data_IF_841852472138
#
_entry.id   IF_841852472138
#
_cell.length_a   1.000
_cell.length_b   1.000
_cell.length_c   1.000
_cell.angle_alpha   90.00
_cell.angle_beta   90.00
_cell.angle_gamma   90.00
#
_symmetry.space_group_name_H-M   'P 1'
#
loop_
_entity.id
_entity.type
_entity.pdbx_description
1 polymer ?
#
# COMPACT_ATOMS: atom_id res chain seq x y z
N UNK A 1 1.34 18.52 19.87
CA UNK A 1 0.20 18.72 18.98
C UNK A 1 -0.15 17.77 17.85
N UNK A 2 -1.22 17.54 17.51
CA UNK A 2 -1.55 16.28 16.65
C UNK A 2 -0.65 16.67 15.29
N UNK A 3 -0.08 15.66 15.09
CA UNK A 3 0.37 15.35 13.51
C UNK A 3 -0.55 15.81 12.59
N UNK A 4 -0.08 16.85 11.56
CA UNK A 4 -1.01 16.93 10.10
C UNK A 4 -1.14 15.26 9.67
N UNK A 5 -2.34 15.36 8.87
CA UNK A 5 -3.10 14.40 8.05
C UNK A 5 -2.50 15.12 6.97
N UNK A 6 -1.55 13.88 6.02
CA UNK A 6 -1.50 14.44 4.56
C UNK A 6 -2.19 13.56 3.58
N UNK A 7 -2.80 13.71 2.82
CA UNK A 7 -3.52 13.09 2.21
C UNK A 7 -2.83 12.80 0.67
N UNK A 8 -2.89 11.33 0.23
CA UNK A 8 -2.20 11.10 -1.09
C UNK A 8 -3.46 10.20 -1.90
N UNK A 9 -3.55 10.81 -2.86
CA UNK A 9 -4.62 10.02 -3.62
C UNK A 9 -3.68 8.89 -4.64
N UNK A 10 -4.31 7.58 -5.00
CA UNK A 10 -3.69 6.58 -5.67
C UNK A 10 -4.39 6.01 -6.85
N UNK A 11 -4.49 6.95 -7.55
CA UNK A 11 -5.74 6.65 -9.36
C UNK A 11 -5.10 5.37 -9.73
N UNK A 12 -5.08 4.18 -9.52
CA UNK A 12 -4.06 2.97 -10.33
C UNK A 12 -5.31 2.15 -9.89
N UNK A 13 -5.66 1.28 -10.91
CA UNK A 13 -6.86 0.23 -11.34
C UNK A 13 -5.28 -0.93 -11.74
N UNK A 14 -4.42 -0.73 -12.20
CA UNK A 14 -3.81 -2.24 -13.26
C UNK A 14 -3.20 -2.77 -12.19
N UNK A 15 -3.09 -2.90 -10.96
CA UNK A 15 -2.74 -4.17 -10.22
C UNK A 15 -4.37 -4.96 -10.26
N UNK A 16 -5.58 -4.40 -10.26
CA UNK A 16 -6.98 -5.11 -10.46
C UNK A 16 -7.21 -5.85 -11.76
N UNK A 17 -8.25 -6.56 -11.59
CA UNK A 17 -8.71 -7.05 -13.27
C UNK A 17 -9.91 -6.08 -13.27
N UNK A 18 -10.62 -5.11 -12.03
CA UNK A 18 -11.36 -4.22 -12.73
C UNK A 18 -10.77 -2.65 -12.50
N UNK A 19 -10.28 -1.66 -13.65
CA UNK A 19 -10.00 -0.69 -13.33
C UNK A 19 -10.65 0.47 -12.72
N UNK A 20 -11.59 0.28 -12.95
CA UNK A 20 -12.71 1.42 -12.02
C UNK A 20 -12.42 1.73 -10.97
N UNK A 21 -11.83 1.05 -10.18
CA UNK A 21 -11.42 1.73 -8.62
C UNK A 21 -10.62 2.68 -8.65
N UNK A 22 -9.97 3.13 -10.17
CA UNK A 22 -9.11 3.81 -10.16
C UNK A 22 -9.65 5.81 -10.04
N UNK A 23 -10.84 5.24 -10.02
CA UNK A 23 -11.89 6.78 -10.01
C UNK A 23 -12.10 7.18 -8.62
N UNK A 24 -11.89 6.17 -7.50
CA UNK A 24 -12.05 6.22 -6.38
C UNK A 24 -11.37 7.44 -5.47
N UNK A 25 -10.03 7.67 -5.78
CA UNK A 25 -9.20 8.48 -4.88
C UNK A 25 -10.07 10.10 -5.14
N UNK A 26 -10.40 10.29 -6.51
CA UNK A 26 -11.08 11.70 -6.91
C UNK A 26 -12.72 11.44 -6.28
N UNK A 27 -13.27 10.64 -6.21
CA UNK A 27 -14.63 10.59 -5.81
C UNK A 27 -14.76 10.81 -4.46
N UNK A 28 -13.49 10.44 -3.19
CA UNK A 28 -13.22 10.74 -2.19
C UNK A 28 -12.91 12.31 -1.97
N UNK A 29 -12.38 12.80 -2.74
CA UNK A 29 -11.37 13.89 -2.27
C UNK A 29 -12.43 15.11 -2.82
N UNK A 30 -13.55 14.64 -3.98
CA UNK A 30 -14.83 15.29 -4.50
C UNK A 30 -15.85 15.39 -2.98
N UNK A 31 -15.73 14.47 -2.70
CA UNK A 31 -16.99 14.32 -1.25
C UNK A 31 -16.62 15.41 -0.21
N UNK A 32 -15.44 16.22 -0.06
CA UNK A 32 -15.26 17.62 0.59
C UNK A 32 -14.78 16.51 2.03
N UNK A 33 -13.53 15.47 2.03
CA UNK A 33 -13.23 14.87 2.87
C UNK A 33 -12.37 15.59 4.13
N UNK A 34 -11.54 16.54 3.16
CA UNK A 34 -10.63 17.22 3.97
C UNK A 34 -11.38 18.63 4.89
N UNK A 35 -12.16 19.33 4.43
CA UNK A 35 -13.27 20.10 4.90
C UNK A 35 -13.56 19.49 5.70
N UNK A 36 -14.84 18.54 6.00
CA UNK A 36 -14.44 17.74 7.36
C UNK A 36 -13.84 17.55 8.07
N UNK A 37 -12.68 16.86 7.81
CA UNK A 37 -11.33 17.10 8.85
C UNK A 37 -11.04 17.99 9.38
N UNK A 38 -11.25 18.95 8.60
CA UNK A 38 -10.64 20.71 8.90
C UNK A 38 -11.63 20.71 10.37
N UNK A 39 -13.17 20.65 9.88
CA UNK A 39 -14.32 21.22 10.61
C UNK A 39 -14.14 20.34 11.90
N UNK A 40 -13.35 19.82 11.90
CA UNK A 40 -13.30 18.31 13.42
C UNK A 40 -11.97 18.38 14.17
N UNK A 41 -11.46 20.18 13.55
CA UNK A 41 -10.61 20.45 14.22
C UNK A 41 -8.97 19.90 13.61
N UNK A 42 -9.10 19.05 12.75
CA UNK A 42 -7.33 17.99 12.26
C UNK A 42 -6.90 19.44 11.26
N UNK A 43 -5.34 19.34 11.47
CA UNK A 43 -4.68 19.92 10.18
C UNK A 43 -4.60 18.58 9.10
N UNK A 44 -5.22 18.92 8.30
CA UNK A 44 -5.55 17.89 7.31
C UNK A 44 -5.31 18.98 5.65
N UNK A 45 -4.80 18.13 5.04
CA UNK A 45 -4.38 18.70 3.66
C UNK A 45 -4.40 17.29 2.35
N UNK A 46 -4.99 17.44 1.14
CA UNK A 46 -4.82 16.74 0.17
C UNK A 46 -3.70 17.36 -0.68
N UNK A 47 -2.81 16.58 -0.48
CA UNK A 47 -1.35 16.62 -1.52
C UNK A 47 -1.44 16.65 -2.98
N UNK A 48 -1.30 15.31 -3.82
CA UNK A 48 -1.62 14.78 -4.78
C UNK A 48 -2.59 13.91 -5.03
N UNK A 49 -2.82 13.51 -6.07
CA UNK A 49 -3.46 12.02 -6.59
C UNK A 49 -2.22 10.97 -8.20
N UNK A 50 -1.51 10.74 -7.32
CA UNK A 50 -0.49 9.91 -8.12
C UNK A 50 -1.45 9.13 -9.19
N UNK A 51 -1.23 9.17 -10.42
CA UNK A 51 -1.56 8.16 -11.16
C UNK A 51 -0.65 7.59 -12.61
N UNK A 52 -0.47 6.07 -13.14
CA UNK A 52 0.28 5.89 -13.82
C UNK A 52 0.81 7.04 -14.62
N UNK A 53 1.85 6.79 -15.53
CA UNK A 53 1.95 7.89 -16.66
C UNK A 53 1.22 7.30 -18.02
N UNK A 54 0.41 8.10 -18.43
CA UNK A 54 -0.17 8.04 -19.64
C UNK A 54 0.22 7.03 -20.70
N UNK A 55 1.57 7.28 -21.41
CA UNK A 55 2.16 6.41 -22.26
C UNK A 55 3.36 5.81 -21.74
N UNK A 56 3.55 4.34 -22.39
CA UNK A 56 4.67 3.35 -22.46
C UNK A 56 4.84 2.13 -21.06
N UNK A 57 3.38 2.42 -20.34
CA UNK A 57 3.67 1.02 -19.82
C UNK A 57 3.20 -0.26 -20.68
N UNK A 58 3.90 -0.89 -21.24
CA UNK A 58 3.56 -2.51 -21.69
C UNK A 58 2.84 -3.56 -20.92
N UNK A 59 2.80 -3.41 -19.81
CA UNK A 59 2.31 -4.12 -18.60
C UNK A 59 1.99 -3.51 -17.71
N UNK A 60 0.69 -4.36 -16.37
CA UNK A 60 0.25 -3.82 -15.22
C UNK A 60 1.60 -3.87 -14.42
N UNK A 61 2.57 -4.25 -14.45
CA UNK A 61 3.54 -4.21 -13.61
C UNK A 61 4.29 -3.34 -12.98
N UNK A 62 4.64 -2.67 -14.84
CA UNK A 62 5.50 -1.64 -14.87
C UNK A 62 4.52 -0.18 -14.27
N UNK A 63 3.35 -0.02 -14.75
CA UNK A 63 2.64 0.92 -14.24
C UNK A 63 2.40 0.85 -12.60
N UNK A 64 2.21 -0.25 -11.70
CA UNK A 64 2.33 -0.52 -10.65
C UNK A 64 3.31 -0.24 -9.81
N UNK A 65 4.45 -0.80 -10.34
CA UNK A 65 6.09 -0.52 -9.68
C UNK A 65 5.87 1.38 -10.02
N UNK A 66 5.70 1.89 -11.27
CA UNK A 66 6.25 3.24 -11.11
C UNK A 66 5.12 4.03 -10.43
N UNK A 67 3.83 3.57 -10.20
CA UNK A 67 3.62 4.07 -8.89
C UNK A 67 3.30 4.23 -7.55
N UNK A 68 3.85 2.72 -7.18
CA UNK A 68 4.44 2.45 -5.73
C UNK A 68 5.51 3.36 -5.62
N UNK A 69 6.61 3.49 -6.43
CA UNK A 69 8.28 4.38 -6.45
C UNK A 69 7.18 5.57 -5.79
N UNK A 70 6.93 6.15 -6.63
CA UNK A 70 6.26 7.64 -6.52
C UNK A 70 5.71 8.27 -5.15
N UNK A 71 4.95 6.69 -4.75
CA UNK A 71 3.74 6.87 -3.58
C UNK A 71 5.11 6.40 -1.98
N UNK A 72 5.89 5.63 -2.80
CA UNK A 72 7.12 5.36 -1.37
C UNK A 72 7.91 6.68 -0.79
N UNK A 73 8.42 7.63 -2.29
CA UNK A 73 8.75 8.48 -2.32
C UNK A 73 7.89 9.53 -1.49
N UNK A 74 6.97 9.67 -1.17
CA UNK A 74 6.08 10.82 -0.99
C UNK A 74 5.75 10.79 0.24
N UNK A 75 5.19 9.00 0.78
CA UNK A 75 4.57 8.63 2.30
C UNK A 75 6.42 9.28 2.77
N UNK A 76 7.77 8.43 2.20
CA UNK A 76 8.60 8.53 3.02
C UNK A 76 8.89 9.99 3.78
N UNK A 77 8.58 11.03 2.60
CA UNK A 77 9.00 12.26 3.14
C UNK A 77 7.80 13.26 3.62
N UNK A 78 6.30 12.47 3.52
CA UNK A 78 5.58 13.17 4.68
C UNK A 78 5.67 12.72 6.03
N UNK A 79 6.16 11.61 6.13
CA UNK A 79 7.01 10.56 7.62
C UNK A 79 8.14 11.86 8.21
N UNK A 80 8.34 11.91 7.34
CA UNK A 80 10.20 12.78 7.25
C UNK A 80 10.23 14.08 7.95
N UNK A 81 8.91 14.48 7.78
CA UNK A 81 8.73 15.89 8.27
C UNK A 81 7.63 16.12 9.35
N UNK A 82 7.54 14.86 9.88
CA UNK A 82 6.92 14.55 10.88
C UNK A 82 5.07 14.48 10.88
N UNK A 83 4.18 14.36 9.18
CA UNK A 83 3.03 14.29 9.13
C UNK A 83 2.75 12.86 9.53
N UNK A 84 1.31 12.55 9.04
CA UNK A 84 0.94 11.51 9.01
C UNK A 84 0.40 11.27 7.54
N UNK A 85 0.70 10.36 7.01
CA UNK A 85 0.66 9.69 5.51
C UNK A 85 -1.12 8.91 6.18
N UNK A 86 -2.01 9.38 4.84
CA UNK A 86 -3.23 8.53 4.31
C UNK A 86 -3.18 8.48 2.97
N UNK A 87 -3.19 7.04 2.69
CA UNK A 87 -3.62 6.83 1.15
C UNK A 87 -4.99 6.42 1.11
N UNK A 88 -5.45 7.06 -0.37
CA UNK A 88 -6.91 6.94 -0.68
C UNK A 88 -6.19 5.97 -1.98
N UNK A 89 -6.46 4.91 -1.99
CA UNK A 89 -6.10 3.46 -3.50
C UNK A 89 -7.08 3.72 -4.25
N UNK A 90 -6.91 3.03 -5.21
CA UNK A 90 -7.59 2.76 -6.35
C UNK A 90 -7.51 0.70 -6.01
N UNK A 91 -6.74 0.19 -6.29
CA UNK A 91 -6.80 -1.06 -6.57
C UNK A 91 -5.39 -1.21 -5.15
N UNK A 92 -5.69 -2.45 -4.21
CA UNK A 92 -4.59 -2.48 -3.00
C UNK A 92 -2.74 -2.70 -3.28
N UNK A 93 -3.28 -2.76 -4.29
CA UNK A 93 -1.34 -2.94 -4.69
C UNK A 93 -0.79 -1.73 -4.23
N UNK A 94 -1.28 -0.29 -3.82
CA UNK A 94 -0.95 0.94 -3.40
C UNK A 94 0.03 1.06 -2.37
N UNK A 95 -0.62 -0.41 -1.58
CA UNK A 95 -0.02 -0.56 0.05
C UNK A 95 1.57 -0.66 -0.02
N UNK A 96 2.08 -1.55 -1.36
CA UNK A 96 3.41 -1.38 -1.29
C UNK A 96 4.07 -0.31 -1.19
N UNK A 97 3.92 0.79 -1.99
CA UNK A 97 4.34 1.74 -2.33
C UNK A 97 4.16 2.55 -0.79
N UNK A 98 2.54 2.30 -0.38
CA UNK A 98 2.83 3.22 1.44
C UNK A 98 3.45 2.71 2.22
N UNK A 99 3.65 1.44 2.62
CA UNK A 99 4.14 0.76 3.53
C UNK A 99 5.84 0.55 3.46
N UNK A 100 6.42 0.46 1.86
CA UNK A 100 7.73 0.38 1.73
C UNK A 100 8.39 1.90 1.75
N UNK A 101 7.85 3.56 1.65
CA UNK A 101 7.77 4.54 1.80
C UNK A 101 8.31 5.10 3.63
N UNK A 102 6.76 4.63 4.45
CA UNK A 102 6.91 4.68 5.84
C UNK A 102 8.59 3.43 6.27
N UNK A 103 8.38 2.63 6.18
CA UNK A 103 9.14 1.32 6.50
C UNK A 103 10.61 2.58 6.23
N UNK A 104 10.97 2.82 5.55
CA UNK A 104 11.94 3.57 4.89
C UNK A 104 12.12 4.85 5.88
N UNK A 105 11.03 5.65 5.78
CA UNK A 105 11.41 6.90 7.09
C UNK A 105 11.56 6.19 8.36
N UNK A 106 11.31 5.34 8.25
CA UNK A 106 11.26 4.89 10.13
C UNK A 106 12.18 4.18 10.63
N UNK A 107 13.09 3.16 9.58
CA UNK A 107 14.11 2.40 9.86
C UNK A 107 15.01 2.36 10.88
N UNK A 108 15.64 4.24 11.37
CA UNK A 108 16.16 4.30 12.38
C UNK A 108 15.75 4.17 13.70
N UNK A 109 14.15 4.31 13.58
CA UNK A 109 13.80 4.06 14.94
C UNK A 109 13.27 2.66 15.49
N UNK A 110 13.43 1.77 14.44
CA UNK A 110 13.33 0.39 14.90
C UNK A 110 12.28 -0.24 13.65
N UNK A 111 12.34 -1.17 13.65
CA UNK A 111 11.13 -1.90 13.24
C UNK A 111 9.52 -1.61 13.00
N UNK A 112 8.88 -1.62 11.71
CA UNK A 112 7.71 -1.08 11.68
C UNK A 112 6.55 -2.26 12.33
N UNK A 113 5.66 -1.89 12.70
CA UNK A 113 4.38 -2.83 12.88
C UNK A 113 3.44 -2.50 12.24
N UNK A 114 2.57 -3.56 11.62
CA UNK A 114 1.65 -3.60 11.02
C UNK A 114 0.56 -4.39 11.53
N UNK A 115 -0.37 -3.44 11.22
CA UNK A 115 -2.22 -3.99 10.84
C UNK A 115 -2.79 -3.85 9.76
N UNK A 116 -2.83 -5.38 9.04
CA UNK A 116 -3.83 -5.63 8.11
C UNK A 116 -5.07 -6.17 8.43
N UNK A 117 -6.09 -5.08 7.84
CA UNK A 117 -7.60 -5.23 8.24
C UNK A 117 -8.31 -5.25 7.28
N UNK A 118 -7.99 -6.89 6.64
CA UNK A 118 -8.68 -7.39 5.62
C UNK A 118 -9.66 -8.65 5.26
N UNK A 119 -10.06 -8.77 4.24
CA UNK A 119 -11.05 -9.93 4.41
C UNK A 119 -10.16 -10.70 3.31
N UNK A 120 -8.78 -10.42 3.16
CA UNK A 120 -7.70 -11.33 1.84
C UNK A 120 -6.58 -11.13 2.46
N UNK A 121 -5.86 -12.11 2.41
CA UNK A 121 -4.39 -12.20 2.87
C UNK A 121 -3.38 -11.85 2.03
N UNK A 122 -3.90 -11.08 1.11
CA UNK A 122 -2.77 -10.28 -0.04
C UNK A 122 -1.63 -10.83 -0.14
N UNK A 123 -1.03 -12.11 -0.04
CA UNK A 123 0.41 -12.78 0.43
C UNK A 123 0.28 -13.53 -1.25
N UNK A 124 -0.69 -13.69 -2.37
CA UNK A 124 -0.05 -14.34 -3.54
C UNK A 124 1.67 -14.03 -3.49
N UNK A 125 2.77 -14.11 -4.62
CA UNK A 125 3.55 -14.40 -5.40
C UNK A 125 3.64 -14.63 -6.46
N UNK A 126 4.27 -13.94 -7.67
CA UNK A 126 4.03 -14.54 -8.85
C UNK A 126 3.94 -15.65 -9.09
N UNK A 127 4.36 -16.56 -8.59
CA UNK A 127 4.26 -18.12 -8.67
C UNK A 127 2.95 -18.75 -8.07
N UNK A 128 2.44 -18.12 -7.08
CA UNK A 128 1.13 -18.67 -6.73
C UNK A 128 0.02 -17.92 -7.06
N UNK A 129 0.06 -16.85 -7.89
CA UNK A 129 -1.07 -16.46 -7.74
C UNK A 129 -1.89 -17.30 -9.22
N UNK A 130 -3.44 -17.70 -8.99
CA UNK A 130 -4.17 -17.76 -9.72
C UNK A 130 -4.79 -17.03 -11.25
N UNK A 131 -4.66 -15.65 -10.72
CA UNK A 131 -5.04 -14.66 -11.53
C UNK A 131 -3.68 -14.09 -12.37
N UNK A 132 -2.62 -13.76 -12.09
CA UNK A 132 -2.00 -12.43 -11.92
C UNK A 132 -2.23 -11.41 -11.50
N UNK A 133 -3.40 -10.78 -10.32
CA UNK A 133 -3.64 -9.77 -10.06
C UNK A 133 -2.44 -9.19 -9.20
N UNK A 134 -1.90 -8.21 -9.46
CA UNK A 134 -0.98 -7.60 -8.55
C UNK A 134 -1.68 -7.29 -6.76
N UNK A 135 -2.97 -6.72 -6.91
CA UNK A 135 -3.51 -6.21 -5.76
C UNK A 135 -3.60 -7.58 -4.83
N UNK A 136 -3.19 -8.75 -5.00
CA UNK A 136 -3.61 -9.91 -4.61
C UNK A 136 -2.20 -9.98 -3.85
N UNK A 137 -1.43 -9.20 -3.59
CA UNK A 137 0.40 -9.82 -3.82
C UNK A 137 1.23 -8.57 -2.50
N UNK A 138 0.10 -7.58 -2.10
CA UNK A 138 0.62 -6.46 -1.52
C UNK A 138 1.72 -6.91 -0.16
N UNK A 139 1.38 -7.94 -0.01
CA UNK A 139 1.52 -8.42 1.55
C UNK A 139 2.58 -8.96 1.84
N UNK A 140 3.03 -9.60 0.35
CA UNK A 140 3.93 -10.59 0.54
C UNK A 140 5.06 -10.18 0.00
N UNK A 141 5.18 -8.47 -1.11
CA UNK A 141 5.85 -7.76 -1.56
C UNK A 141 6.63 -7.43 -0.07
N UNK A 142 5.57 -6.60 0.70
CA UNK A 142 6.25 -6.16 1.68
C UNK A 142 7.22 -6.99 2.87
N UNK A 143 6.56 -8.62 2.68
CA UNK A 143 7.67 -9.15 3.94
C UNK A 143 8.55 -9.79 2.78
N UNK A 144 8.85 -9.39 1.54
CA UNK A 144 10.17 -9.78 0.77
C UNK A 144 10.21 -10.74 -0.04
N UNK A 145 8.41 -11.18 -0.31
CA UNK A 145 8.30 -12.25 -1.77
C UNK A 145 7.47 -12.00 -2.24
N UNK A 146 7.89 -11.91 -3.49
CA UNK A 146 7.10 -10.62 -4.32
C UNK A 146 7.61 -10.79 -5.82
N UNK A 147 7.48 -9.99 -6.51
CA UNK A 147 8.03 -9.09 -8.19
C UNK A 147 9.47 -8.60 -7.05
N UNK A 148 10.29 -8.53 -7.97
CA UNK A 148 11.98 -7.97 -7.59
C UNK A 148 12.10 -6.42 -7.64
N UNK A 149 11.29 -6.03 -8.63
CA UNK A 149 11.15 -4.71 -8.21
C UNK A 149 10.40 -3.84 -7.65
N UNK A 150 9.18 -4.27 -7.07
CA UNK A 150 8.35 -4.14 -6.31
C UNK A 150 8.95 -4.15 -4.74
N UNK A 151 9.85 -5.62 -4.27
CA UNK A 151 10.19 -6.02 -3.24
C UNK A 151 11.13 -4.57 -2.73
N UNK A 152 12.18 -4.19 -3.54
CA UNK A 152 13.22 -3.17 -4.06
C UNK A 152 13.00 -1.76 -3.32
N UNK A 153 11.50 -1.38 -3.67
CA UNK A 153 10.93 -0.35 -3.43
C UNK A 153 11.61 0.18 -1.92
N UNK A 154 11.74 1.57 -1.91
CA UNK A 154 11.81 1.97 -0.05
C UNK A 154 13.44 1.54 0.04
N UNK A 155 14.50 1.19 -0.54
CA UNK A 155 15.44 0.27 -0.32
C UNK A 155 15.60 -1.03 0.25
N UNK A 156 14.67 -1.68 -0.36
CA UNK A 156 14.90 -3.23 -0.48
C UNK A 156 14.20 -3.62 0.98
N UNK A 157 13.95 -2.86 2.27
CA UNK A 157 13.32 -2.84 3.62
C UNK A 157 12.41 -3.84 3.21
N UNK A 158 12.68 -5.11 3.90
CA UNK A 158 11.48 -6.48 4.18
C UNK A 158 10.63 -5.75 5.89
N UNK A 159 9.51 -5.95 5.78
CA UNK A 159 8.74 -6.03 7.29
C UNK A 159 9.23 -7.06 8.13
N UNK A 160 9.28 -7.17 8.94
CA UNK A 160 9.38 -8.33 10.04
C UNK A 160 7.69 -9.05 10.50
N UNK A 161 7.86 -10.44 10.05
CA UNK A 161 6.60 -10.78 10.32
C UNK A 161 6.28 -11.34 11.75
N UNK A 162 7.11 -10.81 12.33
CA UNK A 162 6.62 -10.95 14.09
C UNK A 162 5.83 -9.84 14.27
N UNK A 163 6.04 -8.95 13.58
CA UNK A 163 5.32 -7.36 14.02
C UNK A 163 4.22 -6.76 12.73
N UNK A 164 4.13 -8.09 12.27
CA UNK A 164 3.02 -8.17 11.19
C UNK A 164 1.62 -8.83 11.42
N UNK A 165 0.58 -8.12 11.81
CA UNK A 165 -0.89 -8.88 11.67
C UNK A 165 -2.27 -9.35 11.24
N UNK A 166 -2.47 -10.01 10.67
CA UNK A 166 -4.02 -9.97 10.42
C UNK A 166 -5.52 -9.95 10.28
N UNK A 167 -6.24 -9.01 10.45
CA UNK A 167 -7.21 -9.18 11.00
C UNK A 167 -8.39 -9.19 10.43
N UNK A 168 -9.49 -10.14 9.83
CA UNK A 168 -10.34 -10.33 9.50
C UNK A 168 -10.50 -10.92 8.32
N UNK A 169 -9.67 -11.68 8.29
CA UNK A 169 -9.35 -12.58 7.11
C UNK A 169 -10.55 -13.66 6.96
N UNK A 170 -11.04 -13.72 5.70
CA UNK A 170 -12.44 -14.70 5.65
C UNK A 170 -12.56 -15.02 4.04
N UNK A 171 -11.05 -14.86 3.02
CA UNK A 171 -11.59 -15.36 2.12
C UNK A 171 -9.84 -15.26 1.66
N UNK A 172 -9.34 -16.76 1.18
CA UNK A 172 -7.65 -16.80 1.13
C UNK A 172 -7.58 -18.04 0.26
N UNK A 173 -6.67 -18.30 -0.63
CA UNK A 173 -6.04 -19.81 -1.10
C UNK A 173 -5.01 -20.28 0.00
N UNK A 174 -5.34 -21.41 0.00
CA UNK A 174 -3.86 -22.35 0.83
C UNK A 174 -2.37 -21.84 0.53
N UNK A 175 -2.09 -21.82 -0.59
CA UNK A 175 -0.73 -20.97 -1.04
C UNK A 175 -0.19 -19.49 -0.07
N UNK A 176 -1.50 -18.74 0.03
CA UNK A 176 -1.20 -17.38 1.02
C UNK A 176 -1.12 -17.89 2.46
N UNK A 177 -1.86 -18.65 2.82
CA UNK A 177 -2.12 -19.33 4.29
C UNK A 177 -0.64 -19.83 4.38
N UNK A 178 -0.39 -20.84 3.58
CA UNK A 178 1.10 -21.73 3.69
C UNK A 178 2.37 -20.39 3.98
N UNK A 179 2.35 -19.63 3.37
CA UNK A 179 3.50 -18.84 2.78
C UNK A 179 3.25 -18.22 4.57
N UNK A 180 2.37 -17.61 4.97
CA UNK A 180 2.17 -16.93 6.31
C UNK A 180 2.96 -17.61 7.52
N UNK A 181 2.04 -18.38 7.41
CA UNK A 181 2.16 -19.64 8.19
C UNK A 181 3.68 -20.01 8.86
N UNK A 182 4.53 -20.03 7.44
CA UNK A 182 5.55 -20.14 7.68
C UNK A 182 6.71 -18.99 7.71
N UNK A 183 6.08 -17.95 7.65
CA UNK A 183 6.63 -16.63 7.93
C UNK A 183 6.40 -16.28 9.40
N UNK A 184 5.67 -17.00 10.15
CA UNK A 184 5.43 -16.85 11.42
C UNK A 184 4.02 -15.71 11.99
N UNK A 185 3.41 -15.23 10.90
CA UNK A 185 2.34 -13.76 11.17
C UNK A 185 1.63 -14.52 11.71
N UNK A 186 0.97 -13.44 12.00
CA UNK A 186 -0.59 -13.94 13.34
C UNK A 186 -1.52 -13.41 12.30
N UNK A 187 -2.62 -14.28 12.45
CA UNK A 187 -3.79 -14.27 11.76
C UNK A 187 -4.96 -14.26 13.11
N UNK A 188 -6.30 -13.38 13.11
CA UNK A 188 -7.10 -13.60 14.17
C UNK A 188 -8.41 -13.29 13.44
#
# INVERSE_FOLDING_TARGET
LAKPVEIVGVACGEGARNKGCEAGPDAVRASGLVSRLQMRGLSAAWHETIRPAQAGYDDSLQAVESVCRRLAQRARAIVAHGGLPVVIGGDHSCAIGTWKGVACALRARGPLGLIWIDAHMDAHTPQTTPSGALHGMPLACLLGHGDSGLTALGGGIALQSQYVCLIGVRSFETSEAALLRQLGVRIY
#
